data_IF_746874991691
#
_entry.id   IF_746874991691
#
_cell.length_a   1.000
_cell.length_b   1.000
_cell.length_c   1.000
_cell.angle_alpha   90.00
_cell.angle_beta   90.00
_cell.angle_gamma   90.00
#
_symmetry.space_group_name_H-M   'P 1'
#
loop_
_entity.id
_entity.type
_entity.pdbx_description
1 polymer ?
#
# COMPACT_ATOMS: atom_id res chain seq x y z
N UNK A 1 -28.22 10.21 -21.06
CA UNK A 1 -26.70 9.06 -20.85
C UNK A 1 -27.08 8.10 -19.79
N UNK A 2 -27.39 6.99 -20.50
CA UNK A 2 -27.59 6.22 -19.83
C UNK A 2 -26.50 5.23 -19.34
N UNK A 3 -26.53 4.96 -17.92
CA UNK A 3 -24.91 4.11 -17.78
C UNK A 3 -25.23 2.87 -17.96
N UNK A 4 -24.12 2.15 -18.67
CA UNK A 4 -23.86 0.85 -19.29
C UNK A 4 -23.77 -0.24 -18.02
N UNK A 5 -24.31 -1.26 -18.49
CA UNK A 5 -24.46 -2.19 -17.03
C UNK A 5 -22.69 -2.35 -16.50
N UNK A 6 -21.39 -2.36 -17.65
CA UNK A 6 -20.39 -2.00 -17.35
C UNK A 6 -19.85 -1.23 -16.15
N UNK A 7 -20.69 0.04 -16.09
CA UNK A 7 -20.53 1.01 -15.57
C UNK A 7 -21.23 1.28 -14.04
N UNK A 8 -22.48 0.19 -14.14
CA UNK A 8 -22.79 0.20 -12.80
C UNK A 8 -22.26 -1.15 -12.14
N UNK A 9 -21.11 -1.53 -12.39
CA UNK A 9 -20.47 -2.67 -11.86
C UNK A 9 -19.07 -2.14 -10.62
N UNK A 10 -19.11 -0.72 -10.54
CA UNK A 10 -18.51 0.16 -9.76
C UNK A 10 -19.15 1.04 -9.05
N UNK A 11 -18.82 1.73 -7.93
CA UNK A 11 -19.02 2.29 -7.44
C UNK A 11 -18.21 3.26 -6.65
N UNK A 12 -18.84 4.86 -6.32
CA UNK A 12 -17.83 5.55 -6.21
C UNK A 12 -18.33 5.42 -4.16
N UNK A 13 -17.52 5.05 -3.34
CA UNK A 13 -17.67 5.53 -1.90
C UNK A 13 -16.86 6.65 -1.56
N UNK A 14 -17.55 6.70 -0.06
CA UNK A 14 -16.25 7.75 0.81
C UNK A 14 -16.73 7.12 2.05
N UNK A 15 -14.85 6.58 2.40
CA UNK A 15 -14.80 6.01 4.08
C UNK A 15 -14.17 6.80 4.86
N UNK A 16 -14.93 7.29 5.80
CA UNK A 16 -14.65 8.09 6.79
C UNK A 16 -13.78 7.50 8.00
N UNK A 17 -13.19 7.61 8.25
CA UNK A 17 -11.97 6.92 9.26
C UNK A 17 -11.97 8.07 10.45
N UNK A 18 -12.45 7.73 11.69
CA UNK A 18 -12.47 8.43 12.70
C UNK A 18 -11.60 7.67 13.96
N UNK A 19 -10.53 8.80 14.16
CA UNK A 19 -9.26 8.38 15.12
C UNK A 19 -9.99 7.82 16.50
N UNK A 20 -9.18 7.05 17.48
CA UNK A 20 -9.49 6.71 18.75
C UNK A 20 -8.99 8.22 20.00
N UNK A 21 -8.12 8.27 19.36
CA UNK A 21 -6.99 9.73 19.86
C UNK A 21 -7.76 10.79 20.34
N UNK A 22 -7.87 11.73 21.65
CA UNK A 22 -8.53 12.77 22.08
C UNK A 22 -8.66 13.41 21.28
N UNK A 23 -8.02 13.73 20.20
CA UNK A 23 -7.93 14.85 18.92
C UNK A 23 -9.34 14.40 18.17
N UNK A 24 -9.37 13.21 17.94
CA UNK A 24 -11.02 12.72 17.84
C UNK A 24 -10.84 13.29 15.75
N UNK A 25 -9.44 12.89 15.65
CA UNK A 25 -9.44 13.18 13.98
C UNK A 25 -10.00 12.30 13.05
N UNK A 26 -10.02 13.17 11.66
CA UNK A 26 -10.42 12.34 10.10
C UNK A 26 -9.79 11.90 9.01
N UNK A 27 -9.59 10.69 9.02
CA UNK A 27 -9.17 10.55 7.57
C UNK A 27 -10.26 9.63 6.36
N UNK A 28 -9.79 10.41 5.61
CA UNK A 28 -10.59 10.44 4.28
C UNK A 28 -10.20 9.98 2.80
N UNK A 29 -10.97 8.59 2.35
CA UNK A 29 -10.88 7.85 1.57
C UNK A 29 -11.46 7.84 0.17
N UNK A 30 -11.59 8.43 -0.88
CA UNK A 30 -12.47 8.13 -2.00
C UNK A 30 -12.19 7.10 -2.36
N UNK A 31 -12.97 6.06 -2.41
CA UNK A 31 -13.08 4.79 -3.48
C UNK A 31 -13.37 4.56 -4.24
N UNK A 32 -13.12 4.16 -5.56
CA UNK A 32 -13.81 3.58 -6.51
C UNK A 32 -13.56 2.00 -6.47
N UNK A 33 -14.85 0.84 -6.08
CA UNK A 33 -14.54 -0.18 -6.37
C UNK A 33 -15.45 -1.01 -6.78
N UNK A 34 -15.57 -2.61 -7.47
CA UNK A 34 -16.58 -3.33 -7.36
C UNK A 34 -17.53 -3.39 -6.30
N UNK A 35 -19.10 -2.80 -6.64
CA UNK A 35 -20.18 -3.21 -6.22
C UNK A 35 -20.19 -4.21 -5.10
N UNK A 36 -19.92 -5.36 -5.67
CA UNK A 36 -19.70 -6.68 -4.81
C UNK A 36 -18.86 -6.88 -4.05
N UNK A 37 -17.26 -6.09 -4.26
CA UNK A 37 -16.76 -5.94 -2.96
C UNK A 37 -16.73 -4.96 -2.12
N UNK A 38 -17.10 -3.85 -2.36
CA UNK A 38 -17.18 -2.62 -1.63
C UNK A 38 -17.70 -3.06 -0.42
N UNK A 39 -17.56 -3.87 0.35
CA UNK A 39 -18.08 -3.60 1.72
C UNK A 39 -17.34 -2.77 2.55
N UNK A 40 -18.18 -2.69 3.77
CA UNK A 40 -17.30 -1.54 5.06
C UNK A 40 -16.24 -2.11 5.47
N UNK A 41 -16.01 -3.89 5.74
CA UNK A 41 -14.68 -4.66 6.02
C UNK A 41 -14.23 -4.36 5.13
N UNK A 42 -13.92 -4.52 3.78
CA UNK A 42 -12.97 -4.55 2.85
C UNK A 42 -12.39 -3.38 2.45
N UNK A 43 -13.57 -2.35 2.74
CA UNK A 43 -12.43 -0.89 2.47
C UNK A 43 -12.13 -0.13 3.56
N UNK A 44 -12.37 -0.45 4.95
CA UNK A 44 -11.26 -0.96 6.07
C UNK A 44 -9.99 -1.53 6.14
N UNK A 45 -10.49 -2.49 5.60
CA UNK A 45 -8.47 -3.25 5.27
C UNK A 45 -7.99 -2.99 4.21
N UNK A 46 -8.39 -2.94 3.19
CA UNK A 46 -7.84 -2.11 2.31
C UNK A 46 -7.17 -0.35 2.62
N UNK A 47 -7.85 0.79 3.23
CA UNK A 47 -7.32 1.51 3.81
C UNK A 47 -6.52 1.45 5.28
N UNK A 48 -6.76 0.45 5.72
CA UNK A 48 -5.28 0.03 6.75
C UNK A 48 -4.42 -0.38 6.21
N UNK A 49 -4.01 -1.15 4.97
CA UNK A 49 -2.92 -1.31 4.35
C UNK A 49 -1.95 -0.24 4.25
N UNK A 50 -1.86 1.03 3.65
CA UNK A 50 -1.50 1.94 3.54
C UNK A 50 0.02 1.94 4.57
N UNK A 51 -0.40 1.10 6.08
CA UNK A 51 0.47 1.85 7.05
C UNK A 51 1.82 0.65 6.59
N UNK A 52 1.22 -0.53 6.18
CA UNK A 52 1.90 -1.69 6.08
C UNK A 52 3.20 -1.19 4.64
N UNK A 53 2.44 -0.30 3.51
CA UNK A 53 3.53 0.13 2.71
C UNK A 53 4.46 1.54 3.16
N UNK A 54 4.32 2.10 3.98
CA UNK A 54 4.73 2.98 4.78
C UNK A 54 6.18 2.26 5.49
N UNK A 55 5.51 1.19 6.28
CA UNK A 55 6.66 0.48 7.15
C UNK A 55 7.65 -0.22 6.07
N UNK A 56 6.96 -0.80 4.61
CA UNK A 56 7.85 -1.03 4.21
C UNK A 56 8.69 -0.68 3.47
N UNK A 57 8.51 0.33 3.14
CA UNK A 57 9.50 1.26 2.54
C UNK A 57 10.69 1.78 3.55
N UNK A 58 9.69 2.24 4.59
CA UNK A 58 11.01 2.27 5.95
C UNK A 58 11.78 1.14 6.01
N UNK A 59 11.56 0.00 6.19
CA UNK A 59 12.89 -0.82 5.95
C UNK A 59 13.04 -1.59 5.01
N UNK A 60 12.97 -0.92 3.75
CA UNK A 60 13.31 -0.95 2.59
C UNK A 60 14.32 0.38 2.62
N UNK A 61 14.65 1.50 3.21
CA UNK A 61 15.65 2.22 3.47
C UNK A 61 16.91 1.91 4.24
N UNK A 62 16.26 1.34 5.39
CA UNK A 62 17.28 0.64 6.05
C UNK A 62 17.94 -0.51 6.34
N UNK A 63 17.13 -1.44 5.98
CA UNK A 63 17.89 -2.88 5.26
C UNK A 63 18.58 -3.08 3.84
N UNK A 64 17.85 -2.19 2.90
CA UNK A 64 18.57 -2.28 1.46
C UNK A 64 18.51 -1.43 1.05
N UNK A 65 18.65 0.21 1.43
CA UNK A 65 19.66 1.43 1.02
C UNK A 65 18.61 1.84 -0.02
N UNK A 66 17.19 1.74 0.32
CA UNK A 66 16.99 2.60 -0.68
C UNK A 66 16.67 3.65 -1.20
N UNK A 67 17.05 4.96 0.19
CA UNK A 67 17.34 6.03 0.01
C UNK A 67 18.91 6.77 -0.01
N UNK A 68 20.06 5.47 -0.06
CA UNK A 68 21.08 5.54 0.22
C UNK A 68 22.01 5.02 -0.92
N UNK A 69 22.18 6.36 -2.24
CA UNK A 69 22.45 5.84 -3.34
C UNK A 69 23.23 7.67 -3.74
N UNK A 70 24.25 7.31 -4.57
CA UNK A 70 24.90 8.57 -4.86
C UNK A 70 24.91 8.80 -6.49
N UNK A 71 23.83 7.80 -7.19
CA UNK A 71 23.97 8.08 -9.00
C UNK A 71 23.25 9.34 -9.43
N UNK A 72 23.64 10.00 -9.96
CA UNK A 72 23.58 11.21 -10.50
C UNK A 72 22.63 10.76 -12.16
N UNK A 73 22.58 9.39 -12.91
CA UNK A 73 22.32 9.30 -14.15
C UNK A 73 20.17 8.49 -13.71
N UNK A 74 19.70 8.47 -14.32
CA UNK A 74 18.50 7.71 -14.52
C UNK A 74 18.37 6.52 -14.33
N UNK A 75 19.77 5.92 -15.38
CA UNK A 75 19.29 4.20 -15.93
C UNK A 75 20.41 4.10 -14.16
N UNK A 76 21.23 4.52 -13.82
CA UNK A 76 21.82 4.08 -12.47
C UNK A 76 20.74 4.05 -11.44
N UNK A 77 19.83 4.87 -11.13
CA UNK A 77 18.98 5.16 -10.49
C UNK A 77 17.92 4.35 -10.49
N UNK A 78 17.09 4.05 -11.67
CA UNK A 78 16.51 2.97 -12.23
C UNK A 78 16.63 1.81 -11.67
N UNK A 79 18.27 1.49 -11.81
CA UNK A 79 18.37 -0.10 -11.66
C UNK A 79 18.80 -0.03 -9.73
N UNK A 80 19.23 0.93 -8.77
CA UNK A 80 18.98 0.95 -7.84
C UNK A 80 18.05 0.56 -7.43
N UNK A 81 16.85 1.40 -7.56
CA UNK A 81 15.43 1.55 -6.94
C UNK A 81 14.74 -0.37 -7.18
N UNK A 82 15.41 -0.53 -8.49
CA UNK A 82 14.48 -1.58 -9.04
C UNK A 82 15.27 -2.80 -7.72
N UNK A 83 16.60 -3.02 -7.83
CA UNK A 83 17.63 -3.82 -7.06
C UNK A 83 17.38 -3.31 -5.20
N UNK A 84 17.15 -2.63 -4.94
CA UNK A 84 16.56 -2.61 -3.34
C UNK A 84 15.34 -2.93 -3.42
N UNK A 85 14.49 -2.81 -4.06
CA UNK A 85 12.66 -3.18 -3.96
C UNK A 85 12.91 -4.60 -3.69
N UNK A 86 13.83 -5.49 -5.17
CA UNK A 86 13.73 -6.83 -5.31
C UNK A 86 14.32 -7.41 -3.85
N UNK A 87 15.19 -6.82 -3.35
CA UNK A 87 16.33 -7.41 -2.22
C UNK A 87 15.35 -7.36 -0.90
N UNK A 88 14.21 -5.84 -0.65
CA UNK A 88 13.53 -6.08 0.05
C UNK A 88 11.93 -7.26 0.38
N UNK A 89 11.81 -7.54 -0.93
CA UNK A 89 10.78 -8.33 -1.14
C UNK A 89 11.49 -9.90 -1.27
N UNK A 90 12.62 -10.57 -1.33
CA UNK A 90 13.48 -10.96 -1.14
C UNK A 90 13.43 -11.63 0.44
N UNK A 91 13.82 -10.50 1.52
CA UNK A 91 13.72 -10.33 3.22
C UNK A 91 12.42 -10.69 3.13
N UNK A 92 11.39 -9.89 3.17
CA UNK A 92 10.13 -10.25 3.35
C UNK A 92 9.50 -11.38 3.31
N UNK A 93 9.69 -12.15 1.99
CA UNK A 93 9.35 -13.93 1.84
C UNK A 93 10.28 -14.15 2.76
N UNK A 94 11.24 -14.02 2.82
CA UNK A 94 11.97 -14.84 4.03
C UNK A 94 11.69 -15.03 5.23
N UNK A 95 11.54 -13.88 5.71
CA UNK A 95 10.80 -13.33 6.70
C UNK A 95 10.13 -14.36 7.20
N UNK A 96 8.81 -14.32 6.03
CA UNK A 96 7.54 -15.07 6.15
C UNK A 96 7.79 -16.44 6.27
N UNK A 97 8.03 -17.20 5.38
CA UNK A 97 8.47 -18.32 5.57
C UNK A 97 9.61 -19.13 6.99
N UNK A 98 9.96 -18.12 7.58
CA UNK A 98 11.03 -18.64 8.73
C UNK A 98 9.61 -18.31 9.42
N UNK A 99 9.20 -17.41 9.93
CA UNK A 99 7.79 -18.12 10.72
C UNK A 99 7.11 -18.92 10.70
N UNK A 100 6.77 -19.19 9.80
CA UNK A 100 5.74 -21.01 9.18
C UNK A 100 6.40 -22.12 10.25
N UNK A 101 7.85 -21.89 10.20
CA UNK A 101 8.36 -23.29 10.26
C UNK A 101 9.25 -22.87 11.70
N UNK A 102 8.68 -22.12 12.66
CA UNK A 102 8.74 -21.99 14.41
C UNK A 102 7.13 -21.85 14.83
#
# INVERSE_FOLDING_TARGET
>A
MQITEEERRFGHYLLVRRSLDEEREHAYYVVYAPRSKATRQTLVNVAGRRWEIETGFEATKGECGLDQYEVRRWQGWYRHITLALLAHAVLVTLRVHGKKNT
#
